data_IF_138135439977
#
_entry.id   IF_138135439977
#
_cell.length_a   1.000
_cell.length_b   1.000
_cell.length_c   1.000
_cell.angle_alpha   90.00
_cell.angle_beta   90.00
_cell.angle_gamma   90.00
#
_symmetry.space_group_name_H-M   'P 1'
#
loop_
_entity.id
_entity.type
_entity.pdbx_description
1 polymer ?
#
# COMPACT_ATOMS: atom_id res chain seq x y z
N UNK A 1 10.79 1.32 -20.06
CA UNK A 1 12.15 0.41 -20.03
C UNK A 1 12.77 1.48 -18.76
N UNK A 2 12.82 1.03 -17.37
CA UNK A 2 14.00 0.99 -16.36
C UNK A 2 14.91 0.53 -16.24
N UNK A 3 16.00 1.10 -16.14
CA UNK A 3 17.88 0.10 -16.01
C UNK A 3 17.49 -0.13 -15.12
N UNK A 4 17.36 -1.71 -14.63
CA UNK A 4 18.33 -2.13 -13.27
C UNK A 4 19.02 -2.83 -13.16
N UNK A 5 19.71 -2.45 -12.32
CA UNK A 5 21.33 -2.90 -11.82
C UNK A 5 21.22 -4.28 -10.79
N UNK A 6 21.46 -5.60 -11.29
CA UNK A 6 21.21 -6.85 -11.07
C UNK A 6 22.76 -7.11 -9.98
N UNK A 7 22.34 -7.07 -8.48
CA UNK A 7 24.33 -7.81 -8.12
C UNK A 7 24.45 -8.55 -8.71
N UNK A 8 25.69 -9.43 -9.40
CA UNK A 8 26.11 -10.87 -9.26
C UNK A 8 26.63 -11.57 -8.52
N UNK A 9 27.57 -11.01 -8.61
CA UNK A 9 28.68 -11.54 -7.45
C UNK A 9 29.54 -10.49 -6.39
N UNK A 10 29.34 -11.09 -5.31
CA UNK A 10 30.17 -10.06 -4.11
C UNK A 10 31.24 -10.71 -3.53
N UNK A 11 32.60 -10.59 -3.64
CA UNK A 11 33.51 -10.72 -3.47
C UNK A 11 34.51 -10.16 -2.58
N UNK A 12 35.10 -10.47 -1.34
CA UNK A 12 36.09 -9.55 -1.12
C UNK A 12 37.46 -9.59 -1.88
N UNK A 13 38.10 -8.51 -1.65
CA UNK A 13 38.92 -8.34 -2.52
C UNK A 13 40.71 -9.05 -1.81
N UNK A 14 40.80 -9.25 -0.84
CA UNK A 14 41.35 -9.85 -0.33
C UNK A 14 40.88 -10.90 1.22
N UNK A 15 41.37 -11.59 1.62
CA UNK A 15 41.33 -12.32 3.21
C UNK A 15 42.01 -11.33 4.03
N UNK A 16 40.85 -10.44 4.94
CA UNK A 16 40.94 -9.21 5.70
C UNK A 16 40.72 -8.01 5.09
N UNK A 17 40.14 -7.54 4.17
CA UNK A 17 40.34 -6.72 3.60
C UNK A 17 39.03 -5.65 3.59
N UNK A 18 38.74 -4.75 3.91
CA UNK A 18 36.85 -4.28 3.65
C UNK A 18 36.48 -3.50 2.36
N UNK A 19 37.47 -3.79 1.25
CA UNK A 19 36.75 -3.49 0.04
C UNK A 19 36.05 -4.90 -0.31
N UNK A 20 35.51 -4.84 -1.28
CA UNK A 20 34.76 -5.80 -1.84
C UNK A 20 34.41 -5.32 -3.31
N UNK A 21 34.54 -6.25 -3.88
CA UNK A 21 34.20 -6.46 -5.55
C UNK A 21 32.95 -6.66 -5.37
N UNK A 22 32.18 -5.94 -6.45
CA UNK A 22 30.21 -5.85 -6.25
C UNK A 22 30.71 -5.90 -8.00
N UNK A 23 30.05 -7.17 -8.32
CA UNK A 23 29.87 -7.52 -9.66
C UNK A 23 28.57 -6.85 -10.34
N UNK A 24 27.99 -5.97 -11.03
CA UNK A 24 27.24 -5.66 -11.57
C UNK A 24 26.56 -6.30 -12.88
N UNK A 25 25.33 -6.54 -13.36
CA UNK A 25 25.19 -6.45 -14.63
C UNK A 25 23.53 -5.37 -14.74
N UNK A 26 23.81 -5.08 -15.97
CA UNK A 26 22.90 -3.89 -16.56
C UNK A 26 21.08 -5.49 -17.20
N UNK A 27 20.20 -5.55 -16.42
CA UNK A 27 19.12 -6.26 -17.02
C UNK A 27 18.50 -4.93 -17.53
N UNK A 28 17.25 -5.54 -18.30
CA UNK A 28 15.84 -4.90 -18.38
C UNK A 28 14.90 -5.55 -17.84
N UNK A 29 13.90 -5.09 -18.08
CA UNK A 29 12.67 -5.27 -17.39
C UNK A 29 12.03 -6.93 -17.58
N UNK A 30 12.68 -7.39 -18.83
CA UNK A 30 12.56 -8.45 -19.68
C UNK A 30 13.38 -10.24 -18.86
N UNK A 31 14.31 -9.70 -17.85
CA UNK A 31 15.10 -10.77 -17.59
C UNK A 31 13.79 -11.88 -17.13
N UNK A 32 13.85 -13.24 -17.47
CA UNK A 32 13.34 -14.44 -16.88
C UNK A 32 13.46 -14.55 -15.53
N UNK A 33 14.36 -14.29 -15.21
CA UNK A 33 15.02 -14.86 -13.66
C UNK A 33 14.37 -13.68 -12.46
N UNK A 34 14.32 -12.68 -13.10
CA UNK A 34 14.01 -10.91 -12.30
C UNK A 34 12.56 -11.52 -12.71
N UNK A 35 11.74 -11.75 -13.50
CA UNK A 35 10.24 -12.14 -13.98
C UNK A 35 9.77 -12.88 -13.18
N UNK A 36 10.76 -14.44 -13.01
CA UNK A 36 10.40 -15.09 -11.89
C UNK A 36 10.52 -14.73 -10.85
N UNK A 37 11.21 -14.37 -10.00
CA UNK A 37 11.21 -13.58 -8.97
C UNK A 37 10.31 -12.62 -8.47
N UNK A 38 10.00 -11.95 -9.54
CA UNK A 38 8.74 -11.16 -9.46
C UNK A 38 7.75 -11.53 -9.28
N UNK A 39 7.60 -12.85 -9.91
CA UNK A 39 6.04 -13.46 -9.58
C UNK A 39 6.14 -14.47 -8.42
N UNK A 40 7.39 -15.09 -7.97
CA UNK A 40 7.57 -15.48 -7.13
C UNK A 40 7.07 -15.21 -5.65
N UNK A 41 7.67 -13.23 -6.12
CA UNK A 41 7.43 -12.55 -4.60
C UNK A 41 5.81 -12.20 -5.16
N UNK A 42 5.32 -12.11 -6.34
CA UNK A 42 3.91 -11.88 -6.33
C UNK A 42 2.50 -13.20 -5.91
N UNK A 43 3.08 -14.42 -6.37
CA UNK A 43 3.01 -16.24 -5.26
C UNK A 43 3.10 -15.78 -3.89
N UNK A 44 4.40 -15.39 -3.62
CA UNK A 44 4.27 -15.50 -1.77
C UNK A 44 3.52 -14.53 -1.30
N UNK A 45 3.33 -13.42 -2.21
CA UNK A 45 2.26 -11.97 -1.46
C UNK A 45 0.68 -12.41 -1.66
N UNK A 46 0.97 -13.50 -2.60
CA UNK A 46 -0.90 -13.96 -2.89
C UNK A 46 -1.67 -14.41 -1.40
N UNK A 47 -2.80 -13.84 -1.71
CA UNK A 47 -3.60 -13.83 -0.71
C UNK A 47 -3.94 -12.58 0.05
N UNK A 48 -4.99 -11.74 0.36
CA UNK A 48 -5.47 -10.64 1.09
C UNK A 48 -4.25 -9.99 2.03
N UNK A 49 -4.12 -10.99 2.84
CA UNK A 49 -2.57 -10.59 3.84
C UNK A 49 -1.41 -10.01 3.27
N UNK A 50 -0.68 -10.57 2.04
CA UNK A 50 0.23 -10.10 1.51
C UNK A 50 0.33 -8.94 0.56
N UNK A 51 -0.44 -8.72 0.24
CA UNK A 51 -0.89 -7.30 -0.59
C UNK A 51 -1.61 -5.81 0.09
N UNK A 52 -2.13 -6.53 1.43
CA UNK A 52 -2.27 -5.67 2.36
C UNK A 52 -1.11 -4.81 2.88
N UNK A 53 0.03 -5.73 3.36
CA UNK A 53 1.51 -5.40 3.91
C UNK A 53 2.22 -4.40 2.80
N UNK A 54 1.98 -4.75 1.02
CA UNK A 54 2.32 -3.96 0.25
C UNK A 54 2.27 -2.63 0.19
N UNK A 55 0.68 -2.44 0.53
CA UNK A 55 0.08 -1.24 -0.17
C UNK A 55 0.49 -0.63 1.19
N UNK A 56 0.43 -0.90 2.59
CA UNK A 56 0.97 -0.46 3.60
C UNK A 56 2.22 0.28 3.98
N UNK A 57 3.10 -0.66 3.37
CA UNK A 57 4.51 -0.33 3.23
C UNK A 57 4.83 0.75 2.40
N UNK A 58 3.60 0.70 0.85
CA UNK A 58 3.83 1.89 0.59
C UNK A 58 3.51 3.53 0.72
N UNK A 59 2.32 3.31 1.57
CA UNK A 59 1.63 4.71 2.00
C UNK A 59 3.22 5.13 3.20
N UNK A 60 3.67 4.23 3.79
CA UNK A 60 4.69 4.78 4.78
C UNK A 60 6.13 5.01 4.23
N UNK A 61 6.71 4.87 2.58
CA UNK A 61 7.38 5.19 2.34
C UNK A 61 7.43 6.40 1.82
N UNK A 62 5.84 6.71 1.32
CA UNK A 62 5.23 7.66 0.51
C UNK A 62 4.86 7.48 -0.79
N UNK A 63 4.52 6.72 -1.30
CA UNK A 63 4.61 5.76 -2.50
C UNK A 63 2.53 6.01 -2.80
N UNK A 64 1.85 7.41 -2.44
CA UNK A 64 0.75 7.39 -2.68
C UNK A 64 -0.09 6.81 -3.77
N UNK A 65 0.23 7.60 -5.01
CA UNK A 65 -0.34 7.29 -6.33
C UNK A 65 -0.05 5.97 -6.48
N UNK A 66 0.69 4.74 -6.40
CA UNK A 66 1.48 3.54 -6.40
C UNK A 66 0.51 2.51 -5.28
N UNK A 67 0.27 3.22 -4.28
CA UNK A 67 -0.82 2.79 -3.64
C UNK A 67 -2.00 2.34 -3.63
N UNK A 68 -2.41 3.73 -4.23
CA UNK A 68 -4.16 3.87 -4.75
C UNK A 68 -4.37 2.61 -6.03
N UNK A 69 -3.22 3.03 -7.08
CA UNK A 69 -3.09 1.91 -8.03
C UNK A 69 -3.45 0.32 -7.40
N UNK A 70 -3.01 -0.21 -6.68
CA UNK A 70 -2.70 -1.02 -5.95
C UNK A 70 -4.11 -1.84 -5.00
N UNK A 71 -4.33 -0.73 -4.25
CA UNK A 71 -5.92 -1.06 -3.85
C UNK A 71 -7.16 -0.66 -4.49
N UNK A 72 -6.94 -0.63 -5.50
CA UNK A 72 -8.25 -0.14 -6.76
C UNK A 72 -8.02 -1.45 -7.79
N UNK A 73 -6.67 -2.02 -7.66
CA UNK A 73 -6.77 -3.43 -8.39
C UNK A 73 -7.43 -4.54 -7.34
N UNK A 74 -7.29 -4.51 -5.91
CA UNK A 74 -7.61 -5.88 -5.02
C UNK A 74 -9.01 -5.30 -4.89
N UNK A 75 -9.58 -4.25 -5.04
CA UNK A 75 -10.85 -3.54 -4.98
C UNK A 75 -11.72 -4.72 -6.21
N UNK A 76 -11.52 -3.93 -7.38
CA UNK A 76 -11.81 -5.12 -8.31
C UNK A 76 -12.05 -6.69 -8.37
N UNK A 77 -10.62 -7.38 -7.77
CA UNK A 77 -10.69 -8.52 -7.41
C UNK A 77 -10.83 -9.31 -6.43
N UNK A 78 -11.72 -8.39 -5.46
CA UNK A 78 -12.23 -8.56 -4.04
C UNK A 78 -13.65 -9.59 -4.18
N UNK A 79 -13.26 -10.50 -3.13
CA UNK A 79 -13.99 -11.30 -3.08
C UNK A 79 -14.89 -11.63 -1.87
N UNK A 80 -14.61 -11.16 -1.03
CA UNK A 80 -15.13 -10.52 0.26
C UNK A 80 -16.15 -9.36 0.81
N UNK A 81 -17.16 -9.21 1.53
CA UNK A 81 -17.11 -7.76 1.85
C UNK A 81 -16.13 -7.43 2.18
N UNK A 82 -15.60 -8.41 3.29
CA UNK A 82 -14.43 -7.78 4.70
C UNK A 82 -13.41 -7.38 4.54
N UNK A 83 -12.90 -7.81 3.07
CA UNK A 83 -11.64 -7.61 2.12
C UNK A 83 -12.48 -6.42 1.20
N UNK A 84 -13.39 -5.85 0.69
CA UNK A 84 -13.80 -4.62 0.28
C UNK A 84 -13.59 -3.98 1.60
N UNK A 85 -14.26 -3.96 2.91
CA UNK A 85 -14.60 -2.89 3.46
C UNK A 85 -12.82 -2.50 4.34
N UNK A 86 -11.97 -3.70 4.09
CA UNK A 86 -10.76 -3.31 4.89
C UNK A 86 -9.84 -1.94 3.28
N UNK A 87 -10.31 -2.74 2.49
CA UNK A 87 -9.58 -1.35 1.06
C UNK A 87 -9.96 -0.49 0.98
N UNK A 88 -11.54 -0.29 1.12
CA UNK A 88 -11.78 0.91 1.16
C UNK A 88 -11.41 1.83 2.57
N UNK A 89 -11.25 1.25 3.46
CA UNK A 89 -10.71 1.71 4.86
C UNK A 89 -9.22 2.65 4.25
N UNK A 90 -7.97 1.86 3.54
CA UNK A 90 -7.14 1.65 3.18
C UNK A 90 -6.66 2.60 2.08
N UNK A 91 -7.64 2.76 1.21
CA UNK A 91 -8.02 3.79 0.04
C UNK A 91 -8.43 5.79 0.98
N UNK A 92 -9.28 5.31 1.74
CA UNK A 92 -9.29 6.85 2.69
C UNK A 92 -8.26 7.09 3.59
N UNK A 93 -7.08 6.32 3.85
CA UNK A 93 -6.04 6.90 4.43
C UNK A 93 -5.44 7.32 3.30
N UNK A 94 -4.87 6.67 2.11
CA UNK A 94 -4.10 7.12 0.94
C UNK A 94 -4.85 8.45 0.28
N UNK A 95 -5.72 9.05 0.76
CA UNK A 95 -6.67 9.83 0.24
C UNK A 95 -6.18 11.23 1.38
N UNK A 96 -6.09 10.64 2.79
CA UNK A 96 -5.95 11.96 3.60
C UNK A 96 -4.42 11.39 3.48
N UNK A 97 -3.32 11.14 3.57
CA UNK A 97 -2.16 12.14 2.97
C UNK A 97 -2.06 12.66 2.06
N UNK A 98 -3.00 12.10 0.67
CA UNK A 98 -2.65 13.27 -0.32
C UNK A 98 -3.31 14.60 -0.30
N UNK A 99 -4.12 14.59 0.89
CA UNK A 99 -4.79 15.95 1.56
C UNK A 99 -6.01 16.52 1.10
N UNK A 100 -6.65 15.02 0.14
CA UNK A 100 -8.03 15.13 -0.10
C UNK A 100 -8.82 14.47 0.76
N UNK A 101 -9.40 15.26 1.54
CA UNK A 101 -10.19 14.96 2.80
C UNK A 101 -11.74 14.31 2.37
N UNK A 102 -12.11 15.19 0.75
CA UNK A 102 -13.95 14.55 0.64
C UNK A 102 -13.38 13.44 0.18
N UNK A 103 -12.84 13.03 -0.29
CA UNK A 103 -12.28 11.72 -0.88
C UNK A 103 -12.16 10.96 0.23
N UNK A 104 -11.58 10.92 1.13
CA UNK A 104 -10.98 10.53 2.31
C UNK A 104 -12.51 9.89 3.09
N UNK A 105 -13.40 10.79 3.26
CA UNK A 105 -14.87 10.83 4.14
C UNK A 105 -15.33 9.72 2.93
N UNK A 106 -15.48 10.06 1.75
CA UNK A 106 -16.38 9.10 0.99
C UNK A 106 -15.98 7.82 1.13
N UNK A 107 -14.92 7.02 0.91
CA UNK A 107 -14.27 6.01 1.08
C UNK A 107 -14.45 5.32 2.54
N UNK A 108 -14.03 6.10 3.57
CA UNK A 108 -14.37 5.91 4.80
C UNK A 108 -15.72 5.63 4.67
N UNK A 109 -16.89 6.18 4.18
CA UNK A 109 -18.29 5.37 4.46
C UNK A 109 -18.36 4.97 3.65
N UNK A 110 -17.68 4.32 2.60
CA UNK A 110 -18.29 2.99 2.16
C UNK A 110 -17.67 2.07 3.23
N UNK A 111 -16.76 1.96 3.26
CA UNK A 111 -15.98 0.73 4.40
C UNK A 111 -16.77 0.68 5.72
N UNK A 112 -17.37 2.14 6.40
CA UNK A 112 -18.13 1.44 7.26
C UNK A 112 -19.66 1.07 7.31
N UNK A 113 -19.83 1.52 5.67
CA UNK A 113 -21.77 0.70 5.62
C UNK A 113 -21.32 -0.61 5.42
N UNK A 114 -20.35 -0.97 5.11
CA UNK A 114 -20.11 -2.67 4.66
C UNK A 114 -19.67 -3.40 6.69
N UNK A 115 -18.62 -2.60 7.26
CA UNK A 115 -18.30 -3.19 8.67
C UNK A 115 -19.89 -3.38 9.53
N UNK A 116 -20.36 -2.03 9.32
CA UNK A 116 -21.99 -2.14 10.19
C UNK A 116 -22.54 -3.58 9.69
N UNK A 117 -22.52 -3.65 9.08
CA UNK A 117 -23.39 -5.47 8.66
C UNK A 117 -22.68 -6.54 8.69
N UNK A 118 -21.51 -6.18 9.01
CA UNK A 118 -20.48 -7.66 9.10
C UNK A 118 -19.73 -7.55 10.67
N UNK A 119 -19.95 -6.70 11.37
CA UNK A 119 -19.61 -6.39 12.36
C UNK A 119 -20.40 -6.20 13.51
N UNK A 120 -19.91 -6.33 14.96
CA UNK A 120 -20.98 -6.04 16.00
C UNK A 120 -20.67 -4.46 16.23
N UNK A 121 -21.94 -3.86 17.06
CA UNK A 121 -21.82 -2.39 17.12
C UNK A 121 -21.03 -1.70 17.90
N UNK A 122 -20.38 -2.75 18.55
CA UNK A 122 -19.26 -2.30 19.88
C UNK A 122 -17.89 -2.42 19.14
N UNK A 123 -17.74 -3.28 17.90
CA UNK A 123 -16.36 -3.34 17.08
C UNK A 123 -15.35 -1.88 17.33
N UNK A 124 -14.18 -2.29 17.67
CA UNK A 124 -12.80 -1.31 17.67
C UNK A 124 -12.71 -0.76 16.16
N UNK A 125 -12.97 -1.86 15.37
CA UNK A 125 -12.59 -0.82 13.78
C UNK A 125 -13.86 0.13 13.65
N UNK A 126 -15.58 -0.29 13.88
CA UNK A 126 -16.40 1.02 13.25
C UNK A 126 -15.69 2.06 14.54
N UNK A 127 -15.71 2.09 15.66
CA UNK A 127 -14.68 3.52 16.36
C UNK A 127 -13.35 4.21 15.65
N UNK A 128 -12.98 3.43 14.86
CA UNK A 128 -11.61 3.65 14.08
C UNK A 128 -11.84 4.86 12.93
N UNK A 129 -12.95 4.12 12.36
CA UNK A 129 -13.57 5.01 10.81
C UNK A 129 -14.36 6.16 11.52
N UNK A 130 -15.37 6.01 12.59
CA UNK A 130 -16.15 7.57 12.76
C UNK A 130 -15.12 8.29 13.43
N UNK A 131 -13.79 7.78 14.04
CA UNK A 131 -12.95 9.13 14.44
C UNK A 131 -12.15 9.64 13.56
N UNK A 132 -11.63 8.34 12.00
CA UNK A 132 -10.94 9.18 11.04
C UNK A 132 -11.85 10.24 10.42
N UNK A 133 -13.14 10.26 9.85
CA UNK A 133 -14.28 10.69 9.41
C UNK A 133 -14.30 12.15 10.28
N UNK A 134 -14.40 12.60 11.52
CA UNK A 134 -14.63 13.29 12.44
C UNK A 134 -12.92 13.99 12.09
N UNK A 135 -12.00 13.47 11.87
CA UNK A 135 -10.50 14.18 11.88
C UNK A 135 -10.38 14.83 10.52
N UNK A 136 -11.35 14.13 9.37
CA UNK A 136 -11.45 14.43 8.04
C UNK A 136 -12.14 16.14 7.88
N UNK A 137 -13.60 15.94 8.96
CA UNK A 137 -14.13 16.99 8.92
C UNK A 137 -13.33 18.18 9.33
N UNK A 138 -12.65 17.66 10.71
CA UNK A 138 -11.90 19.05 11.16
C UNK A 138 -10.66 19.63 10.81
N UNK A 139 -10.39 19.05 10.10
CA UNK A 139 -8.92 19.22 8.65
C UNK A 139 -9.80 19.74 7.52
N UNK A 140 -10.46 19.67 7.51
CA UNK A 140 -11.40 20.46 5.92
C UNK A 140 -11.65 22.02 6.57
N UNK A 141 -12.42 21.91 7.77
CA UNK A 141 -12.82 22.76 8.73
C UNK A 141 -11.73 23.65 9.10
N UNK A 142 -10.71 23.29 9.55
CA UNK A 142 -9.01 24.27 9.36
C UNK A 142 -8.74 24.63 8.66
N UNK A 143 -8.63 23.99 6.78
CA UNK A 143 -8.14 24.46 5.57
C UNK A 143 -9.03 25.16 5.40
N UNK A 144 -10.29 25.60 5.55
CA UNK A 144 -11.45 26.51 4.80
C UNK A 144 -11.07 27.97 5.53
N UNK A 145 -10.88 27.76 7.06
CA UNK A 145 -10.45 28.86 8.08
C UNK A 145 -9.08 29.54 7.40
N UNK A 146 -7.83 28.56 7.01
CA UNK A 146 -6.80 29.28 6.56
C UNK A 146 -6.69 29.80 5.20
N UNK A 147 -7.28 29.56 4.59
CA UNK A 147 -8.02 30.14 2.91
C UNK A 147 -8.48 31.48 2.78
#
# INVERSE_FOLDING_TARGET
>A
MHTIFRVVEIKQTAKNSRLWDVQLTITGDNDPQLSALTNHIKEEVQGSTGWRRMGKLMLQVGHFDEAEELYNELLENASTDSDRAFIYYELGRVKWQQGQYEKEITFYEKSLKINEKILSTNDPILSAIYNNIALAYQNMGGYLKAL
#
